data_IF_800956986506
#
_entry.id   IF_800956986506
#
_cell.length_a   1.000
_cell.length_b   1.000
_cell.length_c   1.000
_cell.angle_alpha   90.00
_cell.angle_beta   90.00
_cell.angle_gamma   90.00
#
_symmetry.space_group_name_H-M   'P 1'
#
loop_
_entity.id
_entity.type
_entity.pdbx_description
1 polymer ?
#
# COMPACT_ATOMS: atom_id res chain seq x y z
N UNK A 1 -25.74 -17.22 101.37
CA UNK A 1 -24.62 -18.20 101.39
C UNK A 1 -24.55 -18.22 99.47
N UNK A 2 -22.77 -18.41 99.04
CA UNK A 2 -22.24 -18.56 97.92
C UNK A 2 -21.97 -18.23 96.64
N UNK A 3 -20.88 -16.99 96.88
CA UNK A 3 -19.98 -16.25 96.19
C UNK A 3 -19.64 -17.16 94.54
N UNK A 4 -20.06 -16.56 93.83
CA UNK A 4 -18.68 -16.48 93.26
C UNK A 4 -18.66 -15.04 92.02
N UNK A 5 -17.77 -14.83 91.54
CA UNK A 5 -17.75 -13.84 90.38
C UNK A 5 -16.91 -14.63 89.79
N UNK A 6 -17.36 -14.20 88.22
CA UNK A 6 -15.92 -14.54 87.38
C UNK A 6 -16.02 -13.57 85.86
N UNK A 7 -15.00 -13.29 85.83
CA UNK A 7 -14.60 -11.98 84.87
C UNK A 7 -15.27 -11.73 83.29
N UNK A 8 -15.54 -9.81 83.28
CA UNK A 8 -15.34 -10.01 82.07
C UNK A 8 -14.42 -10.17 81.19
N UNK A 9 -14.18 -10.50 80.09
CA UNK A 9 -13.17 -10.14 78.98
C UNK A 9 -13.88 -8.95 77.90
N UNK A 10 -12.89 -7.58 77.75
CA UNK A 10 -13.16 -6.64 77.32
C UNK A 10 -12.58 -6.19 75.75
N UNK A 11 -13.56 -5.94 75.05
CA UNK A 11 -13.47 -5.02 73.84
C UNK A 11 -12.15 -4.94 73.49
N UNK A 12 -11.75 -5.18 72.25
CA UNK A 12 -11.09 -4.35 70.76
C UNK A 12 -11.78 -3.55 70.62
N UNK A 13 -11.33 -2.07 70.81
CA UNK A 13 -11.06 -0.86 70.12
C UNK A 13 -10.19 -0.96 68.77
N UNK A 14 -10.44 -0.10 67.67
CA UNK A 14 -9.91 1.13 67.09
C UNK A 14 -11.04 1.53 65.82
N UNK A 15 -10.85 2.73 65.75
CA UNK A 15 -10.85 3.64 64.59
C UNK A 15 -11.81 4.28 64.09
N UNK A 16 -12.67 5.62 64.54
CA UNK A 16 -13.64 6.14 63.82
C UNK A 16 -13.17 7.38 63.35
N UNK A 17 -14.51 7.71 62.47
CA UNK A 17 -14.94 9.00 61.90
C UNK A 17 -14.46 9.17 60.34
N UNK A 18 -15.48 9.82 59.39
CA UNK A 18 -16.28 9.98 59.45
C UNK A 18 -17.03 10.38 60.72
N UNK A 19 -16.19 12.24 60.43
CA UNK A 19 -16.59 13.05 61.00
C UNK A 19 -16.19 14.25 60.86
N UNK A 20 -17.20 15.34 59.91
CA UNK A 20 -17.04 16.58 60.04
C UNK A 20 -18.03 17.36 59.13
N UNK A 21 -19.09 17.52 58.88
CA UNK A 21 -19.53 18.62 59.09
C UNK A 21 -21.07 18.46 59.38
N UNK A 22 -21.85 18.82 60.58
CA UNK A 22 -23.00 19.31 60.57
C UNK A 22 -23.56 21.16 60.42
N UNK A 23 -24.38 21.34 59.53
CA UNK A 23 -25.23 22.70 60.09
C UNK A 23 -25.43 23.39 58.93
N UNK A 24 -26.87 23.31 58.66
CA UNK A 24 -27.12 24.22 58.98
C UNK A 24 -29.35 24.49 58.51
N UNK A 25 -29.61 25.43 59.12
CA UNK A 25 -31.57 25.19 59.71
C UNK A 25 -32.21 25.51 58.42
N UNK A 26 -33.45 24.82 58.31
CA UNK A 26 -34.65 25.14 58.38
C UNK A 26 -34.80 26.73 57.06
N UNK A 27 -36.41 26.56 56.00
CA UNK A 27 -37.34 27.14 56.29
C UNK A 27 -38.45 26.68 54.93
N UNK A 28 -39.65 26.40 55.56
CA UNK A 28 -40.66 26.14 55.59
C UNK A 28 -41.63 26.16 53.51
N UNK A 29 -42.14 25.30 54.07
CA UNK A 29 -42.79 25.31 52.85
C UNK A 29 -44.08 24.18 52.01
N UNK A 30 -45.05 23.98 53.28
CA UNK A 30 -46.39 23.48 53.09
C UNK A 30 -46.83 22.60 51.85
N UNK A 31 -47.55 21.26 52.20
CA UNK A 31 -48.55 20.53 51.75
C UNK A 31 -48.90 20.20 50.10
N UNK A 32 -49.06 18.99 50.13
CA UNK A 32 -50.22 18.49 50.55
C UNK A 32 -50.85 16.71 50.14
N UNK A 33 -50.82 15.45 51.03
CA UNK A 33 -51.71 14.69 50.94
C UNK A 33 -51.54 13.60 49.83
N UNK A 34 -51.52 12.47 50.18
CA UNK A 34 -51.66 11.40 51.96
C UNK A 34 -51.61 10.11 51.59
N UNK A 35 -50.60 9.78 52.37
CA UNK A 35 -51.31 8.12 53.08
C UNK A 35 -51.34 6.74 52.09
N UNK A 36 -50.13 5.38 52.64
CA UNK A 36 -50.51 4.68 54.11
C UNK A 36 -51.10 3.42 53.06
N UNK A 37 -49.72 2.49 53.35
CA UNK A 37 -49.37 1.59 54.31
C UNK A 37 -49.80 0.30 53.81
N UNK A 38 -48.89 -0.67 54.62
CA UNK A 38 -49.15 -2.14 55.07
C UNK A 38 -48.62 -3.03 54.46
N UNK A 39 -47.82 -4.01 54.89
CA UNK A 39 -47.48 -5.04 55.26
C UNK A 39 -47.98 -6.10 55.36
N UNK A 40 -47.36 -7.29 54.75
CA UNK A 40 -46.59 -8.17 55.46
C UNK A 40 -46.20 -9.45 54.98
N UNK A 41 -44.98 -10.12 55.30
CA UNK A 41 -44.00 -11.79 55.25
C UNK A 41 -44.83 -12.40 55.53
N UNK A 42 -44.64 -13.92 55.32
CA UNK A 42 -43.43 -14.23 55.32
C UNK A 42 -42.83 -15.68 54.17
N UNK A 43 -41.84 -15.85 54.22
CA UNK A 43 -41.55 -17.51 54.39
C UNK A 43 -40.83 -17.92 52.68
N UNK A 44 -39.35 -17.97 53.22
CA UNK A 44 -38.48 -19.18 52.44
C UNK A 44 -37.98 -18.78 50.97
N UNK A 45 -37.21 -18.71 50.87
CA UNK A 45 -35.78 -19.02 49.54
C UNK A 45 -35.48 -20.37 50.02
N UNK A 46 -34.70 -20.95 48.65
CA UNK A 46 -34.18 -20.60 47.44
C UNK A 46 -33.91 -21.40 46.18
N UNK A 47 -33.32 -20.63 45.28
CA UNK A 47 -32.29 -20.95 44.80
C UNK A 47 -32.98 -21.11 43.05
N UNK A 48 -31.00 -20.16 42.76
CA UNK A 48 -30.43 -19.62 41.66
C UNK A 48 -30.75 -19.10 40.19
N UNK A 49 -31.01 -18.11 39.78
CA UNK A 49 -30.21 -18.33 38.21
C UNK A 49 -31.29 -18.18 36.83
N UNK A 50 -31.36 -17.08 36.51
CA UNK A 50 -30.65 -16.35 35.27
C UNK A 50 -31.12 -17.37 33.94
N UNK A 51 -31.87 -16.35 33.15
CA UNK A 51 -31.80 -15.71 31.93
C UNK A 51 -33.32 -15.39 30.86
N UNK A 52 -33.05 -14.18 30.79
CA UNK A 52 -34.32 -13.04 29.87
C UNK A 52 -34.44 -13.50 28.41
N UNK A 53 -35.37 -13.77 28.02
CA UNK A 53 -35.85 -13.39 26.88
C UNK A 53 -35.43 -13.70 25.39
N UNK A 54 -36.44 -14.74 25.08
CA UNK A 54 -36.21 -14.77 23.50
C UNK A 54 -37.91 -15.74 22.94
N UNK A 55 -39.32 -15.11 22.64
CA UNK A 55 -39.69 -16.15 22.03
C UNK A 55 -41.45 -14.71 21.99
N UNK A 56 -41.85 -14.22 21.25
CA UNK A 56 -43.18 -14.05 20.90
C UNK A 56 -42.98 -13.20 19.06
N UNK A 57 -42.97 -13.24 18.04
CA UNK A 57 -44.11 -14.01 17.99
C UNK A 57 -43.97 -14.40 16.05
N UNK A 58 -44.49 -15.33 15.80
CA UNK A 58 -44.78 -15.77 14.33
C UNK A 58 -46.14 -15.39 13.92
N UNK A 59 -46.29 -14.96 12.75
CA UNK A 59 -47.91 -15.31 12.44
C UNK A 59 -48.58 -13.16 11.88
N UNK A 60 -48.15 -12.75 10.76
CA UNK A 60 -49.03 -12.08 10.00
C UNK A 60 -48.52 -12.03 8.25
N UNK A 61 -49.01 -13.19 7.86
CA UNK A 61 -49.10 -13.33 6.67
C UNK A 61 -50.02 -13.88 5.88
N UNK A 62 -51.03 -12.82 5.39
CA UNK A 62 -51.61 -13.20 4.02
C UNK A 62 -52.74 -12.09 4.11
N UNK A 63 -52.61 -10.72 3.58
CA UNK A 63 -53.48 -9.86 3.55
C UNK A 63 -52.85 -8.73 2.76
N UNK A 64 -53.14 -8.77 1.23
CA UNK A 64 -53.25 -7.87 0.11
C UNK A 64 -52.39 -7.71 -1.10
N UNK A 65 -52.98 -8.54 -1.88
CA UNK A 65 -53.39 -8.81 -3.37
C UNK A 65 -54.27 -7.51 -3.94
N UNK A 66 -53.57 -6.58 -4.63
CA UNK A 66 -53.96 -5.36 -5.17
C UNK A 66 -54.25 -4.30 -5.15
N UNK A 67 -52.66 -3.77 -5.79
CA UNK A 67 -52.89 -2.48 -6.43
C UNK A 67 -51.86 -1.63 -6.96
N UNK A 68 -51.87 -1.36 -8.14
CA UNK A 68 -50.96 -0.61 -8.98
C UNK A 68 -49.68 -0.66 -9.28
N UNK A 69 -49.23 -0.96 -10.21
CA UNK A 69 -47.80 -1.55 -10.97
C UNK A 69 -47.61 0.54 -11.82
N UNK A 70 -46.78 0.99 -10.68
CA UNK A 70 -46.41 2.14 -11.24
C UNK A 70 -44.30 1.94 -11.63
N UNK A 71 -44.07 1.22 -12.86
CA UNK A 71 -42.87 0.96 -13.49
C UNK A 71 -41.72 2.09 -12.93
N UNK A 72 -41.38 2.44 -11.83
CA UNK A 72 -39.68 3.04 -11.94
C UNK A 72 -38.97 1.73 -11.16
N UNK A 73 -38.26 1.11 -11.99
CA UNK A 73 -37.13 0.54 -12.07
C UNK A 73 -36.04 0.85 -11.32
N UNK A 74 -36.49 1.29 -9.89
CA UNK A 74 -34.77 1.01 -8.99
C UNK A 74 -34.57 -0.12 -9.47
N UNK A 75 -32.83 0.08 -10.13
CA UNK A 75 -32.12 -1.54 -10.68
C UNK A 75 -31.56 -1.41 -8.84
N UNK A 76 -31.79 -2.24 -7.96
CA UNK A 76 -30.46 -2.57 -6.78
C UNK A 76 -29.30 -3.20 -7.69
N UNK A 77 -28.23 -2.26 -7.50
CA UNK A 77 -27.27 -3.07 -8.05
C UNK A 77 -26.39 -3.87 -7.49
N UNK A 78 -26.92 -4.67 -6.86
CA UNK A 78 -26.44 -5.97 -6.19
C UNK A 78 -25.47 -6.23 -6.88
N UNK A 79 -23.89 -6.48 -6.71
CA UNK A 79 -23.14 -6.53 -6.97
C UNK A 79 -22.68 -7.98 -6.57
N UNK A 80 -23.33 -9.28 -6.96
CA UNK A 80 -23.42 -10.31 -6.63
C UNK A 80 -22.52 -11.40 -7.27
N UNK A 81 -21.84 -11.88 -6.50
CA UNK A 81 -20.57 -12.35 -6.92
C UNK A 81 -20.65 -13.63 -8.40
N UNK A 82 -20.64 -13.27 -9.25
CA UNK A 82 -20.36 -14.52 -10.38
C UNK A 82 -19.39 -14.23 -11.72
N UNK A 83 -18.19 -13.60 -11.60
CA UNK A 83 -17.48 -13.65 -12.12
C UNK A 83 -16.35 -14.93 -12.26
N UNK A 84 -16.49 -15.67 -13.73
CA UNK A 84 -15.38 -16.54 -13.35
C UNK A 84 -13.96 -16.05 -12.99
N UNK A 85 -13.45 -17.35 -12.06
CA UNK A 85 -12.21 -17.15 -11.29
C UNK A 85 -10.69 -17.11 -12.36
N UNK A 86 -10.63 -16.32 -13.48
CA UNK A 86 -9.82 -16.52 -14.44
C UNK A 86 -9.89 -14.70 -14.91
N UNK A 87 -10.43 -13.65 -14.48
CA UNK A 87 -10.01 -11.84 -14.78
C UNK A 87 -9.25 -12.40 -13.50
N UNK A 88 -7.49 -12.55 -13.84
CA UNK A 88 -6.66 -12.12 -12.54
C UNK A 88 -6.83 -10.79 -12.50
N UNK A 89 -6.45 -10.19 -11.37
CA UNK A 89 -7.12 -9.26 -11.15
C UNK A 89 -5.71 -8.11 -11.31
N UNK A 90 -5.93 -6.99 -12.35
CA UNK A 90 -5.14 -6.29 -12.94
C UNK A 90 -4.15 -5.76 -11.38
N UNK A 91 -2.80 -5.23 -11.28
CA UNK A 91 -2.16 -4.58 -10.30
C UNK A 91 -2.79 -2.83 -10.73
N UNK A 92 -2.74 -2.45 -9.17
CA UNK A 92 -3.03 -1.56 -8.90
C UNK A 92 -1.81 -0.48 -8.72
N UNK A 93 -2.36 0.89 -9.45
CA UNK A 93 -1.14 1.82 -9.69
C UNK A 93 -1.71 3.08 -8.38
N UNK A 94 -0.21 2.83 -8.04
CA UNK A 94 0.13 3.13 -6.90
C UNK A 94 1.34 4.58 -6.65
N UNK A 95 0.76 5.74 -7.02
CA UNK A 95 1.97 7.15 -7.33
C UNK A 95 2.21 7.58 -5.76
N UNK A 96 4.06 7.51 -5.70
CA UNK A 96 5.03 8.43 -5.08
C UNK A 96 4.79 9.46 -5.46
N UNK A 97 4.23 10.43 -4.74
CA UNK A 97 4.22 12.24 -5.21
C UNK A 97 4.48 13.04 -4.13
N UNK A 98 5.62 13.93 -4.53
CA UNK A 98 5.89 14.52 -3.29
C UNK A 98 7.08 15.65 -3.75
N UNK A 99 7.29 17.09 -3.23
CA UNK A 99 8.12 17.80 -3.57
C UNK A 99 10.04 17.42 -3.48
N UNK A 100 10.76 17.48 -3.93
CA UNK A 100 12.16 17.19 -4.24
C UNK A 100 13.00 17.17 -2.57
N UNK A 101 13.27 16.00 -2.77
CA UNK A 101 14.48 15.82 -1.91
C UNK A 101 13.47 15.47 -0.61
N UNK A 102 12.24 15.06 -0.70
CA UNK A 102 11.40 14.40 0.58
C UNK A 102 11.46 12.79 1.06
N UNK A 103 12.56 12.43 -0.22
CA UNK A 103 12.86 10.99 0.01
C UNK A 103 11.68 9.84 -0.91
N UNK A 104 11.31 9.96 -1.58
CA UNK A 104 10.57 9.41 -2.68
C UNK A 104 11.33 8.41 -3.08
N UNK A 105 12.03 8.04 -3.75
CA UNK A 105 13.28 6.88 -3.86
C UNK A 105 13.17 6.22 -2.39
N UNK A 106 13.41 6.63 -1.33
CA UNK A 106 13.82 6.19 -0.72
C UNK A 106 12.50 5.37 0.07
N UNK A 107 11.35 6.07 0.32
CA UNK A 107 9.97 5.13 0.10
C UNK A 107 9.78 3.82 -0.81
N UNK A 108 10.09 4.51 -2.14
CA UNK A 108 10.19 3.02 -2.98
C UNK A 108 10.75 1.97 -2.61
N UNK A 109 12.08 1.93 -2.40
CA UNK A 109 13.01 0.75 -1.71
C UNK A 109 12.06 0.57 -0.81
N UNK A 110 11.86 1.00 0.18
CA UNK A 110 11.69 0.59 1.46
C UNK A 110 10.60 0.10 1.48
N UNK A 111 9.48 0.20 1.20
CA UNK A 111 8.05 -0.68 0.71
C UNK A 111 8.39 -1.69 -0.69
N UNK A 112 9.41 -1.46 -1.66
CA UNK A 112 9.67 -2.90 -2.13
C UNK A 112 10.17 -3.69 -2.05
N UNK A 113 11.01 -3.46 -0.37
CA UNK A 113 12.30 -4.47 0.51
C UNK A 113 11.28 -4.71 1.13
N UNK A 114 9.89 -4.24 1.80
CA UNK A 114 8.78 -4.98 2.46
C UNK A 114 8.20 -6.14 2.13
N UNK A 115 7.64 -5.69 0.91
CA UNK A 115 6.98 -6.75 -0.06
C UNK A 115 7.71 -7.86 -0.55
N UNK A 116 8.94 -7.39 -0.85
CA UNK A 116 9.90 -8.29 -2.08
C UNK A 116 10.92 -9.26 -0.99
N UNK A 117 11.11 -8.73 0.33
CA UNK A 117 12.15 -9.13 1.10
C UNK A 117 14.05 -8.38 0.06
N UNK A 118 13.93 -7.86 -0.91
CA UNK A 118 15.25 -7.60 -1.69
C UNK A 118 15.11 -5.90 -1.69
N UNK A 119 16.65 -6.19 -2.02
CA UNK A 119 17.43 -4.32 -1.87
C UNK A 119 17.20 -4.03 -3.44
N UNK A 120 16.94 -3.33 -3.67
CA UNK A 120 17.03 -2.67 -4.63
C UNK A 120 17.67 -1.37 -4.60
N UNK A 121 19.20 -1.48 -5.89
CA UNK A 121 20.18 -0.54 -5.42
C UNK A 121 19.63 1.54 -6.15
N UNK A 122 19.25 0.90 -7.70
CA UNK A 122 18.76 2.06 -8.50
C UNK A 122 16.61 1.31 -8.44
N UNK A 123 15.97 2.15 -8.60
CA UNK A 123 14.10 2.27 -8.40
C UNK A 123 14.37 2.87 -9.54
N UNK A 124 13.71 2.25 -11.40
CA UNK A 124 13.93 3.56 -12.45
C UNK A 124 12.23 2.72 -13.06
N UNK A 125 10.96 3.64 -13.55
CA UNK A 125 10.03 2.90 -13.82
C UNK A 125 9.22 2.52 -12.85
N UNK A 126 8.24 2.24 -13.75
CA UNK A 126 6.97 1.03 -12.74
C UNK A 126 7.49 -0.42 -12.25
N UNK A 127 7.27 -0.22 -10.89
CA UNK A 127 7.87 -1.73 -10.03
C UNK A 127 6.75 -2.57 -9.94
N UNK A 128 6.03 -3.76 -10.07
CA UNK A 128 4.97 -4.11 -10.33
C UNK A 128 5.25 -5.48 -8.63
N UNK A 129 4.98 -5.16 -7.53
CA UNK A 129 5.14 -6.82 -6.79
C UNK A 129 3.43 -7.15 -6.24
N UNK A 130 3.36 -8.46 -5.73
CA UNK A 130 2.72 -9.25 -5.04
C UNK A 130 2.30 -8.68 -3.59
N UNK A 131 1.54 -8.26 -3.55
CA UNK A 131 1.08 -7.55 -1.92
C UNK A 131 0.20 -8.72 -1.63
N UNK A 132 -0.72 -9.18 -2.05
CA UNK A 132 -1.39 -10.42 -1.55
C UNK A 132 -1.84 -11.17 -2.08
N UNK A 133 -2.95 -12.20 -1.56
CA UNK A 133 -3.35 -13.65 -2.99
C UNK A 133 -4.30 -13.04 -3.51
N UNK A 134 -4.99 -11.87 -3.78
CA UNK A 134 -6.15 -11.23 -4.50
C UNK A 134 -5.47 -9.85 -5.15
N UNK A 135 -4.34 -9.77 -5.06
CA UNK A 135 -4.05 -7.79 -5.24
C UNK A 135 -2.00 -8.00 -5.53
N UNK A 136 -2.04 -7.40 -6.46
CA UNK A 136 -1.09 -7.12 -6.93
C UNK A 136 -1.01 -5.11 -7.18
N UNK A 137 0.50 -4.38 -6.83
CA UNK A 137 0.42 -2.94 -6.63
C UNK A 137 1.59 -2.75 -7.39
N UNK A 138 1.46 -1.56 -8.16
CA UNK A 138 3.02 -1.57 -9.54
C UNK A 138 2.76 -0.30 -8.77
N UNK A 139 3.86 0.09 -8.28
CA UNK A 139 4.22 1.57 -7.80
C UNK A 139 5.06 2.15 -8.77
N UNK A 140 4.83 3.38 -9.13
CA UNK A 140 5.63 4.66 -9.77
C UNK A 140 6.04 5.67 -9.00
N UNK A 141 7.05 6.07 -9.24
CA UNK A 141 7.67 7.34 -8.46
C UNK A 141 7.50 8.51 -9.59
N UNK A 142 6.91 9.60 -9.08
CA UNK A 142 6.55 10.60 -9.59
C UNK A 142 7.99 11.86 -9.92
N UNK A 143 8.36 12.03 -10.93
CA UNK A 143 9.50 13.03 -11.14
C UNK A 143 8.37 14.57 -10.96
N UNK A 144 9.19 15.60 -10.73
CA UNK A 144 9.38 16.60 -10.41
C UNK A 144 8.48 17.90 -11.05
N UNK A 145 8.13 17.52 -12.37
CA UNK A 145 7.92 18.19 -13.47
C UNK A 145 6.24 17.82 -13.70
N UNK A 146 5.43 19.39 -14.03
CA UNK A 146 3.91 19.13 -13.62
C UNK A 146 3.74 18.57 -15.10
N UNK A 147 3.76 18.60 -16.05
CA UNK A 147 3.61 17.06 -16.76
C UNK A 147 3.25 15.73 -16.23
N UNK A 148 4.62 15.21 -15.77
CA UNK A 148 4.51 14.04 -15.12
C UNK A 148 3.75 13.73 -13.55
N UNK A 149 3.48 15.26 -13.37
CA UNK A 149 2.11 14.83 -12.12
C UNK A 149 0.61 14.97 -12.46
N UNK A 150 0.31 15.47 -13.95
CA UNK A 150 -0.67 15.47 -14.30
C UNK A 150 -0.94 13.90 -15.16
N UNK A 151 0.06 13.69 -15.92
CA UNK A 151 -0.29 12.45 -16.71
C UNK A 151 -0.36 10.92 -15.27
N UNK A 152 0.48 11.24 -14.60
CA UNK A 152 0.16 10.41 -12.69
C UNK A 152 -0.86 10.06 -12.55
N UNK A 153 -1.54 11.57 -12.29
CA UNK A 153 -2.89 12.18 -11.56
C UNK A 153 -4.01 11.64 -12.29
N UNK A 154 -4.05 11.71 -13.73
CA UNK A 154 -5.11 9.99 -14.62
C UNK A 154 -4.96 9.19 -14.14
N UNK A 155 -3.45 8.54 -14.31
CA UNK A 155 -3.61 7.16 -13.97
C UNK A 155 -3.68 6.47 -12.50
N UNK A 156 -3.38 7.30 -11.42
CA UNK A 156 -3.03 6.74 -10.21
C UNK A 156 -4.46 6.55 -9.83
N UNK A 157 -4.63 5.12 -8.64
CA UNK A 157 -5.58 4.51 -8.39
C UNK A 157 -5.20 4.77 -6.49
N UNK A 158 -4.59 4.69 -6.20
CA UNK A 158 -3.82 5.54 -4.92
C UNK A 158 -2.97 6.11 -5.28
N UNK A 159 -2.85 7.28 -4.46
CA UNK A 159 -2.03 8.43 -4.13
C UNK A 159 -0.78 8.23 -2.84
N UNK A 160 0.25 8.51 -2.43
CA UNK A 160 1.18 8.29 -1.30
C UNK A 160 1.44 9.61 -1.33
N UNK A 161 0.99 10.88 -1.06
CA UNK A 161 1.54 12.03 -0.83
C UNK A 161 2.61 12.27 0.27
N UNK A 162 3.71 12.42 -0.31
CA UNK A 162 4.66 12.97 0.66
C UNK A 162 4.73 14.23 1.14
N UNK A 163 4.97 14.69 2.42
CA UNK A 163 4.88 15.78 3.04
C UNK A 163 6.04 16.24 3.74
N UNK A 164 7.00 17.12 3.47
CA UNK A 164 8.06 17.41 4.55
C UNK A 164 7.46 17.70 5.98
N UNK A 165 7.94 16.98 7.02
CA UNK A 165 7.30 17.83 8.48
C UNK A 165 8.26 18.88 8.64
N UNK A 166 9.32 19.24 8.75
CA UNK A 166 10.58 20.26 9.34
C UNK A 166 9.71 21.47 8.29
N UNK A 167 9.09 21.43 6.74
CA UNK A 167 9.41 22.75 6.38
C UNK A 167 7.70 22.85 5.99
N UNK A 168 6.76 21.72 6.01
CA UNK A 168 5.52 21.97 5.69
C UNK A 168 5.20 21.50 4.60
N UNK A 169 3.81 22.29 3.80
CA UNK A 169 3.20 22.07 2.73
C UNK A 169 3.96 23.34 1.52
N UNK A 170 4.56 22.13 0.41
CA UNK A 170 5.47 23.26 -0.87
C UNK A 170 4.28 23.30 -1.12
N UNK A 171 4.80 24.26 -2.74
CA UNK A 171 3.97 24.35 -3.40
C UNK A 171 3.49 23.79 -4.74
N UNK A 172 4.35 22.82 -4.80
CA UNK A 172 4.14 21.29 -6.20
C UNK A 172 2.89 20.23 -5.30
N UNK A 173 3.07 20.46 -3.86
CA UNK A 173 2.55 19.76 -3.29
C UNK A 173 0.23 19.88 -3.13
N UNK A 174 0.30 21.22 -3.81
CA UNK A 174 -0.71 21.99 -4.05
C UNK A 174 -0.92 22.19 -5.28
N UNK A 175 -0.25 22.07 -6.14
CA UNK A 175 -0.46 22.25 -7.60
C UNK A 175 -0.68 20.74 -7.91
N UNK A 176 -0.35 19.52 -7.86
CA UNK A 176 -0.65 18.56 -7.68
C UNK A 176 -1.79 17.94 -6.75
N UNK A 177 -2.11 18.39 -5.66
CA UNK A 177 -3.51 17.96 -5.16
C UNK A 177 -4.94 18.94 -6.05
N UNK A 178 -4.65 20.12 -6.51
CA UNK A 178 -5.31 20.76 -7.42
C UNK A 178 -5.97 20.06 -8.93
N UNK A 179 -4.64 19.36 -9.53
CA UNK A 179 -4.93 18.53 -10.61
C UNK A 179 -5.64 17.46 -10.20
N UNK A 180 -5.66 16.62 -9.35
CA UNK A 180 -6.11 15.45 -9.05
C UNK A 180 -7.63 16.01 -8.55
N UNK A 181 -7.84 16.93 -8.18
CA UNK A 181 -9.40 17.81 -7.93
C UNK A 181 -9.96 17.55 -9.36
N UNK A 182 -9.13 18.45 -10.30
CA UNK A 182 -9.64 18.28 -11.71
C UNK A 182 -9.94 17.52 -12.97
N UNK A 183 -9.12 16.44 -12.40
CA UNK A 183 -9.39 14.89 -13.00
C UNK A 183 -9.66 13.99 -12.58
N UNK A 184 -10.52 14.30 -10.94
CA UNK A 184 -11.03 13.17 -10.31
C UNK A 184 -10.30 12.79 -8.94
N UNK A 185 -10.56 12.89 -8.16
CA UNK A 185 -9.85 12.56 -6.88
C UNK A 185 -9.92 11.31 -6.51
N UNK A 186 -8.56 10.57 -6.41
CA UNK A 186 -8.69 9.05 -5.95
C UNK A 186 -7.91 9.18 -4.83
N UNK A 187 -7.75 7.68 -3.80
CA UNK A 187 -7.58 7.96 -2.56
C UNK A 187 -5.99 8.28 -2.67
N UNK A 188 -6.20 9.19 -1.49
CA UNK A 188 -4.60 10.20 -0.98
C UNK A 188 -4.53 9.25 0.31
N UNK A 189 -3.24 9.11 0.39
CA UNK A 189 -2.75 8.94 1.69
C UNK A 189 -1.69 9.73 2.16
N UNK A 190 -1.40 10.50 3.07
CA UNK A 190 -0.42 11.43 3.07
C UNK A 190 0.72 10.68 4.03
N UNK A 191 1.78 10.98 4.18
CA UNK A 191 3.18 10.73 4.70
C UNK A 191 3.92 11.99 4.97
N UNK A 192 3.86 12.08 6.19
CA UNK A 192 4.72 13.16 6.70
C UNK A 192 6.67 12.27 7.18
N UNK A 193 7.32 13.12 6.34
CA UNK A 193 8.77 13.06 6.27
C UNK A 193 9.68 13.53 7.47
N UNK A 194 10.97 13.73 7.68
CA UNK A 194 11.54 14.69 7.97
C UNK A 194 11.44 15.23 9.68
N UNK A 195 10.46 14.02 10.52
CA UNK A 195 9.95 14.21 11.55
C UNK A 195 11.71 14.49 12.76
N UNK A 196 12.42 13.80 12.36
CA UNK A 196 13.84 13.92 13.57
C UNK A 196 14.89 15.18 13.08
N UNK A 197 14.22 15.83 12.73
CA UNK A 197 14.84 17.12 12.35
C UNK A 197 14.07 17.90 13.19
N UNK A 198 13.36 17.91 13.95
CA UNK A 198 12.30 18.16 14.90
C UNK A 198 12.75 18.06 16.27
N UNK A 199 13.90 18.36 17.02
CA UNK A 199 14.63 18.27 18.13
C UNK A 199 13.79 18.40 19.27
N UNK A 200 12.51 19.29 19.26
CA UNK A 200 12.17 19.44 20.45
C UNK A 200 10.52 18.49 20.30
N UNK A 201 10.19 17.51 21.59
CA UNK A 201 9.02 16.99 21.49
C UNK A 201 7.73 17.52 21.74
N UNK A 202 7.42 18.47 21.99
CA UNK A 202 6.27 19.39 22.31
C UNK A 202 5.70 20.23 20.94
N UNK A 203 7.18 21.19 20.14
CA UNK A 203 6.87 22.05 18.76
C UNK A 203 6.70 20.23 18.03
N UNK A 204 7.48 19.62 17.74
CA UNK A 204 6.61 18.35 16.72
C UNK A 204 5.54 18.07 16.85
N UNK A 205 5.16 17.57 18.41
CA UNK A 205 3.55 17.39 18.10
C UNK A 205 2.32 18.73 17.90
N UNK A 206 2.82 19.39 17.95
CA UNK A 206 2.08 20.71 17.72
C UNK A 206 2.57 20.96 16.11
N UNK A 207 3.49 20.71 15.48
CA UNK A 207 3.46 20.88 14.12
C UNK A 207 2.29 19.52 13.28
N UNK A 208 2.97 18.23 14.01
CA UNK A 208 1.81 17.47 13.36
C UNK A 208 0.18 17.52 13.64
N UNK A 209 0.09 18.22 15.03
CA UNK A 209 -1.63 18.66 14.64
C UNK A 209 -1.71 19.90 13.73
N UNK A 210 -0.69 20.79 13.21
CA UNK A 210 -1.03 21.88 12.56
C UNK A 210 -0.87 21.12 11.01
N UNK A 211 0.21 20.33 10.49
CA UNK A 211 0.21 19.73 9.32
C UNK A 211 -1.33 18.58 9.00
N UNK A 212 -1.39 17.84 10.05
CA UNK A 212 -2.72 17.22 10.22
C UNK A 212 -4.00 18.06 9.74
N UNK A 213 -4.19 19.02 10.25
CA UNK A 213 -5.52 19.93 10.29
C UNK A 213 -5.55 20.45 8.81
N UNK A 214 -4.15 20.90 8.18
CA UNK A 214 -4.26 21.26 6.67
C UNK A 214 -4.19 20.82 6.02
N UNK A 215 -3.49 19.26 6.33
CA UNK A 215 -3.73 18.08 5.14
C UNK A 215 -5.25 17.62 5.31
N UNK A 216 -6.58 17.92 5.99
CA UNK A 216 -7.80 17.97 6.18
C UNK A 216 -8.92 18.50 5.31
N UNK A 217 -8.25 19.65 5.73
CA UNK A 217 -8.62 21.05 5.29
C UNK A 217 -8.86 20.85 3.05
N UNK A 218 -7.70 20.86 3.17
CA UNK A 218 -7.18 20.52 1.56
C UNK A 218 -7.48 19.32 0.93
N UNK A 219 -7.64 18.03 1.25
CA UNK A 219 -7.98 16.95 0.65
C UNK A 219 -10.10 16.08 1.53
N UNK A 220 -9.87 15.68 2.51
CA UNK A 220 -11.55 15.40 3.19
C UNK A 220 -10.78 15.34 4.64
N UNK A 221 -12.04 15.70 5.46
CA UNK A 221 -11.74 15.72 6.64
C UNK A 221 -11.61 14.35 7.13
N UNK A 222 -10.70 13.75 7.87
CA UNK A 222 -10.39 12.60 8.50
C UNK A 222 -9.62 11.97 7.46
N UNK A 223 -8.73 12.72 6.66
CA UNK A 223 -7.85 11.88 5.27
C UNK A 223 -6.51 10.92 6.37
N UNK A 224 -5.93 10.02 6.13
CA UNK A 224 -5.55 9.07 6.74
C UNK A 224 -3.85 9.52 6.28
N UNK A 225 -3.15 10.12 7.49
CA UNK A 225 -1.70 10.43 8.10
C UNK A 225 -1.15 10.01 8.44
N UNK A 226 0.24 9.38 8.21
CA UNK A 226 1.86 8.30 8.26
C UNK A 226 2.53 9.27 9.19
N UNK A 227 2.99 9.19 9.74
CA UNK A 227 4.27 9.59 10.13
C UNK A 227 5.78 8.96 10.02
N UNK A 228 6.62 9.17 9.01
CA UNK A 228 7.88 8.28 9.33
C UNK A 228 9.06 9.03 10.22
N UNK A 229 9.69 8.54 11.15
CA UNK A 229 10.00 9.26 12.28
C UNK A 229 11.74 9.72 11.88
N UNK A 230 12.11 9.28 10.87
CA UNK A 230 13.64 9.48 10.32
C UNK A 230 14.24 8.33 9.30
N UNK A 231 15.14 8.51 8.78
CA UNK A 231 15.87 7.56 8.27
C UNK A 231 16.88 6.72 8.57
N UNK A 232 17.34 5.20 8.96
CA UNK A 232 18.16 4.76 9.37
C UNK A 232 18.93 3.50 8.22
N UNK A 233 19.92 3.55 7.88
CA UNK A 233 20.99 2.93 7.10
C UNK A 233 19.91 2.98 5.48
N UNK A 234 20.11 4.85 5.51
CA UNK A 234 19.31 4.45 4.29
C UNK A 234 17.83 4.35 3.47
N UNK A 235 17.67 3.81 4.65
CA UNK A 235 15.83 3.08 4.98
C UNK A 235 15.02 3.78 5.75
N UNK A 236 13.15 3.37 5.71
CA UNK A 236 12.86 3.94 6.59
C UNK A 236 12.65 2.85 7.56
N UNK A 237 12.23 3.13 9.06
CA UNK A 237 12.14 1.90 10.28
C UNK A 237 10.63 1.48 9.49
N UNK A 238 10.77 0.02 9.40
CA UNK A 238 10.46 -1.49 9.09
C UNK A 238 9.09 -1.62 9.96
N UNK A 239 8.60 -0.93 11.14
CA UNK A 239 7.81 -0.55 11.82
C UNK A 239 6.64 -0.32 10.94
N UNK A 240 7.02 1.25 10.79
CA UNK A 240 5.86 2.31 10.03
C UNK A 240 5.51 1.91 8.77
N UNK A 241 6.80 1.41 7.89
CA UNK A 241 6.38 0.78 6.91
C UNK A 241 5.55 -0.84 6.72
N UNK A 242 5.84 -1.41 7.85
CA UNK A 242 4.60 -2.50 7.84
C UNK A 242 3.22 -1.70 8.07
N UNK A 243 3.21 -0.88 8.83
CA UNK A 243 2.19 -0.17 9.24
C UNK A 243 1.21 0.26 7.63
N UNK A 244 2.17 1.18 7.40
CA UNK A 244 1.63 1.83 6.02
C UNK A 244 1.18 0.19 4.88
N UNK A 245 1.70 -0.33 4.63
CA UNK A 245 1.88 -1.50 3.94
C UNK A 245 0.36 -2.27 4.36
N UNK A 246 -0.07 -2.86 5.05
CA UNK A 246 -0.87 -3.21 5.86
C UNK A 246 -2.33 -1.99 5.33
N UNK A 247 -2.00 -0.84 5.79
CA UNK A 247 -3.45 -0.25 5.40
C UNK A 247 -3.48 0.12 3.81
N UNK A 248 -2.19 0.36 2.74
CA UNK A 248 -2.05 -0.30 1.74
C UNK A 248 -3.03 -1.68 0.99
N UNK A 249 -2.72 -2.60 1.74
CA UNK A 249 -3.07 -4.02 1.12
C UNK A 249 -4.50 -3.97 1.85
N UNK A 250 -5.19 -3.32 2.28
CA UNK A 250 -6.98 -3.32 3.07
C UNK A 250 -7.68 -2.36 1.72
N UNK A 251 -7.11 -1.47 1.64
CA UNK A 251 -7.73 0.03 0.71
C UNK A 251 -8.59 -0.36 -0.59
N UNK A 252 -9.71 -0.09 -0.56
CA UNK A 252 -10.81 -0.11 -1.63
C UNK A 252 -10.91 1.16 -2.41
N UNK A 253 -11.03 1.28 -3.30
CA UNK A 253 -10.48 2.33 -4.87
C UNK A 253 -12.06 2.84 -5.11
N UNK A 254 -12.68 3.99 -5.05
CA UNK A 254 -13.18 4.51 -6.28
C UNK A 254 -13.37 4.37 -7.57
N UNK A 255 -14.50 3.69 -8.03
CA UNK A 255 -14.18 3.85 -9.43
C UNK A 255 -14.44 5.51 -9.84
N UNK A 256 -13.59 5.64 -10.79
CA UNK A 256 -13.30 6.89 -11.72
C UNK A 256 -14.80 6.80 -12.96
N UNK A 257 -15.20 7.57 -13.52
CA UNK A 257 -15.64 7.42 -15.05
C UNK A 257 -14.56 7.42 -15.81
N UNK A 258 -13.73 7.72 -15.88
CA UNK A 258 -12.89 8.28 -17.00
C UNK A 258 -11.87 6.66 -17.36
N UNK A 259 -11.60 6.34 -16.17
CA UNK A 259 -10.50 4.75 -16.07
C UNK A 259 -11.57 3.86 -16.42
N UNK A 260 -13.12 4.11 -16.01
CA UNK A 260 -13.99 2.73 -16.78
C UNK A 260 -14.28 3.02 -18.42
N UNK A 261 -14.33 4.44 -18.83
CA UNK A 261 -14.62 4.56 -20.10
C UNK A 261 -13.14 4.32 -21.00
N UNK A 262 -12.18 4.44 -20.94
CA UNK A 262 -11.28 4.71 -21.54
C UNK A 262 -10.49 3.54 -21.15
N UNK A 263 -9.72 2.59 -22.32
CA UNK A 263 -8.60 1.71 -22.43
C UNK A 263 -7.02 2.38 -21.91
N UNK A 264 -6.16 2.14 -21.12
CA UNK A 264 -5.00 2.74 -20.78
C UNK A 264 -4.26 1.55 -20.41
N UNK A 265 -2.89 2.34 -20.47
CA UNK A 265 -2.04 1.10 -20.13
C UNK A 265 -0.51 2.17 -19.91
N UNK A 266 0.45 1.40 -18.55
CA UNK A 266 0.88 1.81 -18.09
C UNK A 266 2.61 1.11 -18.79
N UNK A 267 3.11 1.56 -19.48
CA UNK A 267 4.30 0.97 -19.25
C UNK A 267 5.69 0.51 -18.62
N UNK A 268 5.39 -0.31 -18.51
CA UNK A 268 6.69 -1.29 -17.94
C UNK A 268 8.04 -1.36 -18.80
N UNK A 269 7.99 -1.70 -19.75
CA UNK A 269 9.11 -2.22 -20.92
C UNK A 269 8.76 -1.63 -22.01
N UNK A 270 9.74 -1.09 -22.73
CA UNK A 270 9.85 -0.03 -23.94
C UNK A 270 11.16 -0.85 -24.89
N UNK A 271 10.70 -1.35 -26.03
CA UNK A 271 11.49 -2.03 -26.88
C UNK A 271 12.11 -1.15 -27.97
N UNK A 272 12.54 -0.93 -28.99
CA UNK A 272 12.85 -1.12 -30.35
C UNK A 272 12.84 -1.79 -31.50
N UNK A 273 11.88 -2.00 -31.96
CA UNK A 273 12.21 -3.14 -32.92
C UNK A 273 12.80 -2.65 -34.28
N UNK A 274 13.19 -1.36 -34.98
CA UNK A 274 14.21 -0.88 -35.71
C UNK A 274 14.73 -1.52 -36.33
N UNK A 275 14.82 -1.73 -37.52
CA UNK A 275 16.33 -2.25 -37.76
C UNK A 275 17.74 -1.86 -38.06
N UNK A 276 18.75 -2.41 -37.14
CA UNK A 276 19.87 -1.33 -37.12
C UNK A 276 20.59 -0.42 -38.27
N UNK A 277 20.55 -1.33 -39.53
CA UNK A 277 20.51 -0.99 -40.57
C UNK A 277 20.33 0.35 -41.40
N UNK A 278 18.88 0.53 -41.17
CA UNK A 278 18.27 1.72 -41.32
C UNK A 278 18.39 2.80 -40.49
N UNK A 279 18.69 2.58 -38.97
CA UNK A 279 19.40 3.79 -38.51
C UNK A 279 20.40 4.11 -38.81
N UNK A 280 21.20 3.28 -39.22
CA UNK A 280 22.83 3.60 -39.57
C UNK A 280 22.64 4.16 -41.42
N UNK A 281 21.38 3.76 -42.11
CA UNK A 281 21.53 4.46 -43.49
C UNK A 281 21.21 5.99 -43.34
N UNK A 282 19.99 5.99 -42.67
CA UNK A 282 19.40 7.32 -42.12
C UNK A 282 20.17 8.24 -40.76
N UNK A 283 21.28 8.13 -40.63
CA UNK A 283 21.77 8.72 -39.23
C UNK A 283 21.27 8.95 -38.23
N UNK A 284 20.30 8.10 -37.64
CA UNK A 284 19.58 8.25 -36.54
C UNK A 284 18.36 9.05 -37.24
N UNK A 285 17.72 9.48 -37.92
CA UNK A 285 16.57 10.41 -38.32
C UNK A 285 15.52 9.59 -38.55
N UNK A 286 15.55 8.53 -38.66
CA UNK A 286 14.39 7.73 -39.41
C UNK A 286 13.13 7.35 -38.12
N UNK A 287 11.75 7.24 -38.66
CA UNK A 287 10.59 6.36 -37.88
C UNK A 287 10.70 5.08 -36.89
N UNK A 288 10.51 5.03 -35.60
CA UNK A 288 11.40 3.86 -35.45
C UNK A 288 10.18 2.79 -34.78
N UNK A 289 10.10 1.79 -35.16
CA UNK A 289 8.75 1.02 -34.35
C UNK A 289 9.26 0.61 -33.36
N UNK A 290 8.26 1.02 -32.28
CA UNK A 290 8.36 0.47 -30.97
C UNK A 290 7.22 -0.09 -30.06
N UNK A 291 7.86 -1.46 -29.33
CA UNK A 291 6.83 -1.96 -28.86
C UNK A 291 6.55 -1.54 -27.60
N UNK A 292 5.73 -1.97 -26.82
CA UNK A 292 5.28 -0.88 -25.50
C UNK A 292 5.16 -1.98 -24.91
N UNK A 293 5.47 -2.93 -23.59
CA UNK A 293 5.07 -3.30 -22.54
C UNK A 293 4.68 -3.07 -21.56
N UNK A 294 2.91 -3.59 -21.31
CA UNK A 294 2.38 -3.67 -19.75
C UNK A 294 0.94 -4.03 -19.72
N UNK A 295 0.81 -3.76 -18.61
CA UNK A 295 -1.31 -4.10 -18.37
C UNK A 295 -2.04 -3.27 -18.78
N UNK A 296 -2.52 -3.73 -19.39
CA UNK A 296 -3.88 -2.97 -20.06
C UNK A 296 -4.55 -2.81 -18.94
N UNK A 297 -5.65 -1.77 -18.85
CA UNK A 297 -6.37 -1.06 -17.76
C UNK A 297 -7.72 -0.47 -18.27
N UNK A 298 -8.25 -0.30 -17.32
CA UNK A 298 -9.94 0.20 -17.60
C UNK A 298 -10.62 -0.91 -18.46
N UNK A 299 -10.81 -0.28 -19.81
CA UNK A 299 -11.42 -1.07 -20.75
C UNK A 299 -11.09 -2.08 -21.61
N UNK A 300 -11.68 -2.71 -22.57
CA UNK A 300 -10.78 -3.75 -23.40
C UNK A 300 -10.42 -3.05 -24.97
N UNK A 301 -9.15 -3.03 -25.03
CA UNK A 301 -8.64 -2.12 -26.24
C UNK A 301 -8.78 -2.95 -27.46
N UNK A 302 -9.16 -2.41 -28.67
CA UNK A 302 -9.65 -2.94 -29.78
C UNK A 302 -8.38 -2.74 -30.64
N UNK A 303 -8.25 -3.85 -31.63
CA UNK A 303 -6.69 -3.70 -32.48
C UNK A 303 -7.37 -1.69 -33.33
N UNK A 304 -6.76 -1.41 -34.21
CA UNK A 304 -6.90 -0.09 -35.06
C UNK A 304 -7.90 1.20 -34.27
N UNK A 305 -7.80 0.91 -32.91
CA UNK A 305 -7.80 2.36 -31.79
C UNK A 305 -6.27 3.35 -32.18
N UNK A 306 -7.01 4.81 -32.32
CA UNK A 306 -5.45 5.79 -31.92
C UNK A 306 -5.16 5.56 -30.94
N UNK A 307 -4.26 5.57 -30.06
CA UNK A 307 -3.34 5.94 -29.22
C UNK A 307 -3.14 6.91 -28.61
N UNK A 308 -2.77 7.73 -27.65
CA UNK A 308 -2.35 8.93 -26.98
C UNK A 308 -0.89 8.28 -26.48
N UNK A 309 0.10 8.86 -26.49
CA UNK A 309 0.93 8.95 -26.13
C UNK A 309 1.41 10.33 -25.37
N UNK A 310 0.95 10.84 -24.16
CA UNK A 310 1.44 11.73 -23.68
C UNK A 310 3.18 12.05 -24.31
N UNK A 311 3.16 13.42 -24.16
CA UNK A 311 4.45 14.00 -24.58
C UNK A 311 5.00 13.82 -26.46
N UNK A 312 4.52 12.57 -26.93
CA UNK A 312 4.76 12.29 -28.33
C UNK A 312 3.92 13.08 -29.05
N UNK A 313 2.36 12.45 -29.01
CA UNK A 313 1.21 12.61 -29.65
C UNK A 313 0.22 11.59 -29.86
N UNK A 314 -0.41 11.73 -31.04
CA UNK A 314 -1.17 10.80 -31.53
C UNK A 314 -1.05 9.02 -32.47
N UNK A 315 -1.02 8.44 -32.10
CA UNK A 315 0.12 7.49 -32.83
C UNK A 315 -1.00 6.18 -32.82
N UNK A 316 -1.13 4.88 -34.41
CA UNK A 316 -1.96 4.27 -34.31
C UNK A 316 -1.32 2.76 -34.25
N UNK A 317 -1.95 1.90 -33.49
CA UNK A 317 -1.36 0.66 -33.04
C UNK A 317 -1.25 -0.09 -34.20
N UNK A 318 -0.03 -0.77 -34.60
CA UNK A 318 0.08 -2.01 -35.42
C UNK A 318 -0.64 -2.98 -35.39
N UNK A 319 -0.10 -4.08 -34.25
CA UNK A 319 -0.15 -5.07 -33.73
C UNK A 319 -0.31 -4.95 -32.24
N UNK A 320 -1.15 -5.85 -31.77
CA UNK A 320 -1.29 -6.01 -30.37
C UNK A 320 -1.20 -8.01 -30.01
N UNK A 321 -0.59 -7.75 -29.14
CA UNK A 321 -0.31 -9.57 -28.48
C UNK A 321 -0.16 -9.48 -27.39
N UNK A 322 -1.21 -10.59 -26.58
CA UNK A 322 -1.13 -11.02 -25.23
C UNK A 322 -0.12 -11.84 -24.96
N UNK A 323 0.48 -11.24 -24.36
CA UNK A 323 2.03 -12.35 -23.23
C UNK A 323 1.28 -12.66 -21.50
N UNK A 324 1.65 -14.12 -21.24
CA UNK A 324 1.68 -14.49 -19.87
C UNK A 324 1.99 -13.60 -19.16
N UNK A 325 1.03 -13.26 -17.81
CA UNK A 325 1.51 -12.71 -16.44
C UNK A 325 3.14 -12.65 -16.01
N UNK A 326 3.69 -11.65 -16.36
CA UNK A 326 4.94 -11.88 -15.80
C UNK A 326 4.69 -11.67 -13.98
N UNK A 327 3.96 -11.70 -13.49
CA UNK A 327 3.79 -11.60 -11.81
C UNK A 327 2.56 -12.55 -11.36
N UNK A 328 2.51 -13.46 -11.55
CA UNK A 328 1.02 -14.47 -11.05
C UNK A 328 0.65 -14.49 -10.23
N UNK A 329 -0.84 -14.49 -9.94
CA UNK A 329 -1.49 -14.33 -8.54
C UNK A 329 -1.00 -15.80 -7.98
N UNK A 330 -1.07 -15.78 -6.72
CA UNK A 330 -1.52 -17.33 -5.77
C UNK A 330 -2.30 -18.19 -6.63
N UNK A 331 -1.90 -19.40 -7.13
CA UNK A 331 -3.20 -20.66 -7.36
C UNK A 331 -4.04 -20.77 -6.17
N UNK A 332 -5.20 -21.01 -6.39
CA UNK A 332 -6.55 -21.28 -5.55
C UNK A 332 -6.07 -22.45 -4.29
N UNK A 333 -4.95 -23.30 -5.03
CA UNK A 333 -4.63 -24.24 -3.85
C UNK A 333 -3.69 -23.59 -2.10
N UNK A 334 -2.83 -22.57 -2.55
CA UNK A 334 -2.04 -21.43 -1.82
C UNK A 334 -3.38 -20.87 -1.03
N UNK A 335 -4.53 -20.44 -1.64
CA UNK A 335 -5.53 -19.67 -0.91
C UNK A 335 -6.13 -20.44 0.17
N UNK A 336 -6.18 -21.42 0.38
CA UNK A 336 -6.84 -22.04 1.62
C UNK A 336 -6.03 -21.68 3.14
N UNK A 337 -4.42 -21.52 3.00
CA UNK A 337 -3.40 -20.88 4.20
C UNK A 337 -3.63 -19.47 4.18
N UNK A 338 -4.09 -18.79 5.50
CA UNK A 338 -4.09 -17.26 5.38
C UNK A 338 -2.70 -16.49 4.88
N UNK A 339 -1.57 -17.15 5.20
CA UNK A 339 -0.34 -16.45 5.18
C UNK A 339 0.07 -16.88 3.53
N UNK A 340 0.52 -15.57 3.13
CA UNK A 340 0.90 -16.02 1.11
C UNK A 340 2.93 -16.60 1.45
N UNK A 341 2.88 -17.29 0.79
CA UNK A 341 4.25 -17.86 0.79
C UNK A 341 5.21 -17.42 0.15
N UNK A 342 6.48 -17.56 0.73
CA UNK A 342 7.77 -16.85 0.75
C UNK A 342 8.41 -16.71 -0.15
N UNK A 343 8.53 -18.22 -0.84
CA UNK A 343 8.42 -17.78 -2.90
C UNK A 343 7.42 -16.83 -3.58
N UNK A 344 5.99 -16.77 -3.22
CA UNK A 344 5.58 -15.73 -3.86
C UNK A 344 5.26 -14.40 -3.85
N UNK A 345 5.93 -14.44 -2.39
CA UNK A 345 6.76 -12.36 -2.01
C UNK A 345 7.77 -12.20 -2.66
N UNK A 346 8.55 -13.07 -3.40
CA UNK A 346 9.84 -12.81 -3.98
C UNK A 346 9.60 -12.43 -5.54
N UNK A 347 8.08 -12.46 -5.90
CA UNK A 347 8.03 -12.24 -7.20
C UNK A 347 8.24 -10.45 -6.80
N UNK A 348 8.87 -9.76 -7.60
CA UNK A 348 8.93 -8.65 -8.49
C UNK A 348 8.96 -8.72 -9.72
N UNK A 349 8.33 -8.24 -10.54
CA UNK A 349 8.74 -7.43 -11.93
C UNK A 349 8.93 -5.53 -12.07
N UNK A 350 10.02 -5.42 -12.47
CA UNK A 350 10.71 -4.29 -12.42
C UNK A 350 11.58 -4.18 -13.98
N UNK A 351 11.05 -4.57 -15.06
CA UNK A 351 12.16 -4.54 -15.94
C UNK A 351 12.82 -3.54 -16.34
N UNK A 352 12.47 -2.45 -15.90
CA UNK A 352 13.71 -0.92 -15.96
C UNK A 352 14.92 -0.69 -14.80
N UNK A 353 14.26 -1.28 -13.14
CA UNK A 353 15.33 -1.38 -12.30
C UNK A 353 15.67 -2.34 -12.49
N UNK A 354 17.03 -1.75 -11.24
CA UNK A 354 18.13 -2.88 -10.95
C UNK A 354 17.04 -4.09 -10.15
N UNK A 355 16.98 -5.59 -10.64
CA UNK A 355 16.65 -6.75 -9.47
C UNK A 355 17.23 -7.30 -9.42
N UNK A 356 18.08 -7.48 -8.29
CA UNK A 356 19.02 -8.74 -7.47
C UNK A 356 19.92 -8.65 -8.36
N UNK A 357 20.57 -7.25 -8.62
CA UNK A 357 21.96 -6.60 -9.12
C UNK A 357 22.15 -7.18 -10.63
N UNK A 358 21.18 -6.93 -11.34
CA UNK A 358 20.96 -7.18 -13.07
C UNK A 358 19.94 -5.92 -13.47
N UNK A 359 20.64 -5.25 -13.90
CA UNK A 359 19.79 -4.38 -14.87
C UNK A 359 20.38 -4.04 -16.49
N UNK A 360 19.12 -3.79 -16.75
CA UNK A 360 18.68 -3.86 -18.40
C UNK A 360 18.89 -2.50 -18.86
N UNK A 361 19.82 -2.11 -19.51
CA UNK A 361 19.47 -0.88 -20.35
C UNK A 361 19.32 -0.88 -22.21
N UNK A 362 18.77 -0.44 -22.80
CA UNK A 362 18.35 -0.47 -24.00
C UNK A 362 19.48 -1.97 -24.77
N UNK A 363 20.63 -1.81 -24.29
CA UNK A 363 21.40 -2.41 -25.50
C UNK A 363 22.37 -3.44 -24.90
N UNK A 364 22.69 -2.87 -23.55
CA UNK A 364 23.27 -3.63 -22.27
C UNK A 364 22.99 -4.18 -21.34
N UNK A 365 23.24 -5.29 -20.59
CA UNK A 365 23.02 -5.94 -19.23
C UNK A 365 23.88 -5.82 -18.92
N UNK A 366 23.83 -4.76 -16.96
CA UNK A 366 24.48 -4.39 -16.42
C UNK A 366 24.56 -5.32 -14.93
N UNK A 367 25.75 -6.41 -14.72
CA UNK A 367 25.51 -7.19 -13.59
C UNK A 367 26.32 -6.85 -12.94
N UNK A 368 26.27 -6.82 -11.06
CA UNK A 368 26.77 -6.09 -10.33
C UNK A 368 26.66 -7.52 -9.61
N UNK A 369 28.45 -8.25 -9.83
CA UNK A 369 28.81 -9.31 -8.99
C UNK A 369 29.64 -8.66 -7.81
N UNK A 370 29.22 -9.34 -6.46
CA UNK A 370 29.82 -8.89 -5.37
C UNK A 370 31.21 -9.90 -5.56
N UNK A 371 32.36 -9.05 -5.68
CA UNK A 371 33.50 -9.68 -6.33
C UNK A 371 34.42 -8.62 -7.36
N UNK A 372 35.55 -9.15 -6.98
CA UNK A 372 36.32 -8.39 -8.28
C UNK A 372 36.72 -9.47 -9.61
N UNK A 373 36.12 -9.57 -10.44
CA UNK A 373 36.41 -10.05 -11.68
C UNK A 373 36.82 -9.34 -12.39
N UNK A 374 37.00 -8.08 -12.22
CA UNK A 374 37.87 -6.43 -13.45
C UNK A 374 39.47 -7.20 -13.61
N UNK A 375 39.93 -7.36 -14.32
CA UNK A 375 41.08 -7.19 -15.18
C UNK A 375 41.42 -6.18 -14.87
N UNK A 376 42.62 -6.01 -14.02
CA UNK A 376 43.70 -4.51 -14.12
C UNK A 376 43.36 -4.03 -12.48
N UNK A 377 43.16 -5.08 -11.38
CA UNK A 377 43.55 -5.16 -9.74
C UNK A 377 43.87 -5.96 -9.64
N UNK A 378 45.76 -5.64 -9.40
CA UNK A 378 46.55 -6.54 -9.91
C UNK A 378 46.82 -6.65 -7.80
N UNK A 379 46.45 -5.95 -6.88
CA UNK A 379 46.74 -6.05 -5.32
C UNK A 379 45.81 -6.59 -5.35
N UNK A 380 44.46 -7.35 -5.24
CA UNK A 380 43.95 -8.46 -4.83
C UNK A 380 44.56 -9.76 -5.58
N UNK A 381 44.91 -10.54 -4.33
CA UNK A 381 45.56 -12.05 -3.98
C UNK A 381 44.21 -12.93 -4.97
N UNK A 382 44.74 -13.06 -6.60
CA UNK A 382 43.49 -14.18 -7.32
C UNK A 382 43.28 -15.59 -6.47
N UNK A 383 42.83 -16.15 -6.51
CA UNK A 383 42.10 -17.62 -6.91
C UNK A 383 42.88 -18.62 -7.97
N UNK A 384 43.72 -19.38 -7.75
CA UNK A 384 44.04 -20.22 -8.65
C UNK A 384 43.15 -20.59 -10.17
N UNK A 385 41.34 -20.87 -9.34
CA UNK A 385 40.26 -20.34 -10.38
C UNK A 385 39.62 -19.20 -11.43
N UNK A 386 40.09 -18.07 -10.30
CA UNK A 386 40.14 -16.55 -10.83
C UNK A 386 41.25 -16.23 -12.24
N UNK A 387 42.06 -17.05 -12.17
CA UNK A 387 43.52 -16.92 -13.42
C UNK A 387 42.84 -18.05 -14.58
N UNK A 388 42.73 -19.42 -13.89
CA UNK A 388 42.08 -19.85 -14.86
C UNK A 388 41.22 -19.58 -15.86
N UNK A 389 40.08 -18.55 -15.63
CA UNK A 389 39.23 -17.61 -16.39
C UNK A 389 39.81 -16.59 -16.96
N UNK A 390 40.83 -15.75 -16.18
CA UNK A 390 41.45 -14.93 -17.01
C UNK A 390 42.22 -15.58 -18.53
N UNK A 391 42.77 -16.53 -18.17
CA UNK A 391 43.24 -17.28 -18.93
C UNK A 391 42.38 -17.95 -20.44
N UNK A 392 41.57 -18.04 -20.08
CA UNK A 392 40.18 -18.52 -21.03
C UNK A 392 39.70 -17.16 -21.88
N UNK A 393 39.83 -16.46 -21.15
CA UNK A 393 39.36 -15.02 -21.66
C UNK A 393 39.69 -14.46 -22.92
N UNK A 394 41.59 -14.81 -22.77
CA UNK A 394 42.34 -14.55 -23.86
C UNK A 394 42.39 -15.62 -24.95
N UNK A 395 42.60 -16.66 -24.81
CA UNK A 395 42.36 -17.70 -25.78
C UNK A 395 41.54 -17.74 -27.56
N UNK A 396 42.03 -17.31 -28.06
CA UNK A 396 41.39 -16.73 -29.54
C UNK A 396 41.36 -18.37 -30.21
N UNK A 397 41.72 -19.20 -29.86
CA UNK A 397 41.77 -20.90 -30.65
C UNK A 397 40.81 -21.53 -30.00
N UNK A 398 39.66 -22.36 -31.43
CA UNK A 398 38.76 -23.34 -30.78
C UNK A 398 38.79 -24.61 -29.76
N UNK A 399 38.27 -25.00 -29.18
CA UNK A 399 38.40 -26.09 -28.10
C UNK A 399 39.24 -27.42 -29.25
N UNK A 400 38.65 -27.52 -30.59
CA UNK A 400 38.76 -28.54 -31.30
C UNK A 400 39.58 -28.52 -32.20
N UNK A 401 40.60 -26.58 -32.47
CA UNK A 401 42.27 -27.31 -33.02
C UNK A 401 43.12 -27.51 -31.95
N UNK A 402 43.00 -27.50 -30.23
CA UNK A 402 43.64 -27.61 -29.02
C UNK A 402 43.61 -29.13 -29.07
N UNK A 403 43.06 -30.27 -29.45
CA UNK A 403 42.50 -31.70 -29.40
C UNK A 403 43.03 -31.91 -30.34
N UNK A 404 44.10 -31.38 -31.18
CA UNK A 404 44.41 -31.93 -32.64
C UNK A 404 46.15 -32.13 -32.14
N UNK A 405 46.59 -31.51 -31.35
CA UNK A 405 47.90 -31.39 -30.97
C UNK A 405 48.08 -32.90 -29.94
N UNK A 406 48.95 -33.62 -30.03
CA UNK A 406 49.39 -34.67 -29.20
C UNK A 406 50.31 -33.50 -28.38
N UNK A 407 50.32 -33.77 -27.00
CA UNK A 407 51.13 -33.74 -25.67
C UNK A 407 52.65 -34.06 -26.11
N UNK A 408 53.29 -32.58 -26.87
CA UNK A 408 54.91 -32.73 -26.93
C UNK A 408 54.84 -32.71 -25.31
N UNK A 409 55.77 -33.88 -24.20
CA UNK A 409 56.47 -33.77 -23.47
C UNK A 409 57.54 -33.08 -23.62
#
# INVERSE_FOLDING_TARGET
MDDHQHKAHRTSHKGPKADKKKGKEKQHGFNEKVRLTTSNTPTKAPIFFSRHSHRNQVEEQTAKVGATSSVTRHVSMSLSSTVPPTRTRLPVIIAIVGPPGVGKTTLLKSLVRRYTKQTLAEAKGPITVVSGKKRRLTFIECNNDLNSMIDIGKIADLVLLMVDGSFGFEMETFEFLNILQSHGFPKVIGILTHLDLIKKAATLKTTKKMLKKRFWTEIYQGAKLFYLSGVLNGRYPDTEIMNLSRFISVMKFRPLVFRNSHPYLLADRLEDLTPREQVRTSKGKCDRTVTVYGYIRGTNLRLGTKVHIPGVGDLEMKSVAALGDPCPLPTAESEKRRKLSEKKKLLIHAPMSDVGGVMYDKDAVWVNVPGSFTRGNNDVPQGEGEQMVMDLQDINTTLEERSCYPLRR
#
